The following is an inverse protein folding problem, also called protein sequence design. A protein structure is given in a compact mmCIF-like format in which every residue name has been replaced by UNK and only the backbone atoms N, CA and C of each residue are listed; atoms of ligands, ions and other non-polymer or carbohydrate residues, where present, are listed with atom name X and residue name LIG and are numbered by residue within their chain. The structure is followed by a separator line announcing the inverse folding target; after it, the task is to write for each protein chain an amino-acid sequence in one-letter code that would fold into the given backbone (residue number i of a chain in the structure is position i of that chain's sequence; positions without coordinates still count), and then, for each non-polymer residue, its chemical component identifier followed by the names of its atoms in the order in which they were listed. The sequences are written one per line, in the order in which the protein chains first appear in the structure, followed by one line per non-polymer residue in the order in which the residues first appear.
data_IF_229497646829
#
_entry.id   IF_229497646829
#
_cell.length_a   1.000
_cell.length_b   1.000
_cell.length_c   1.000
_cell.angle_alpha   90.00
_cell.angle_beta   90.00
_cell.angle_gamma   90.00
#
_symmetry.space_group_name_H-M   'P 1'
#
loop_
_entity.id
_entity.type
_entity.pdbx_description
1 polymer ?
#
# COMPACT_ATOMS: atom_id res chain seq x y z
N UNK A 1 -33.00 -4.72 14.70
CA UNK A 1 -33.41 -5.96 14.91
C UNK A 1 -34.85 -5.83 14.13
N UNK A 2 -35.31 -7.43 13.93
CA UNK A 2 -36.39 -7.65 13.28
C UNK A 2 -37.65 -8.20 14.25
N UNK A 3 -38.84 -8.44 14.87
CA UNK A 3 -39.79 -8.52 15.00
C UNK A 3 -40.32 -9.61 14.10
N UNK A 4 -40.73 -10.84 14.91
CA UNK A 4 -41.44 -12.07 14.05
C UNK A 4 -41.81 -12.50 15.40
N UNK A 5 -43.38 -12.62 14.28
CA UNK A 5 -44.53 -13.34 14.84
C UNK A 5 -44.47 -14.86 13.97
N UNK A 6 -44.47 -16.08 15.47
CA UNK A 6 -44.49 -17.45 14.96
C UNK A 6 -46.40 -17.64 15.70
N UNK A 7 -47.18 -18.38 14.85
CA UNK A 7 -48.26 -19.12 15.38
C UNK A 7 -48.11 -20.23 14.86
N UNK A 8 -48.82 -21.20 15.97
CA UNK A 8 -48.65 -22.60 15.86
C UNK A 8 -50.20 -23.21 15.98
N UNK A 9 -50.54 -23.51 14.85
CA UNK A 9 -51.58 -24.17 14.73
C UNK A 9 -51.47 -25.78 15.45
N UNK A 10 -52.43 -26.59 16.05
CA UNK A 10 -52.92 -27.93 16.83
C UNK A 10 -52.78 -28.91 15.29
N UNK A 11 -52.54 -29.90 16.44
CA UNK A 11 -52.35 -31.09 15.19
C UNK A 11 -54.04 -31.18 14.71
N UNK A 12 -54.54 -31.88 13.64
CA UNK A 12 -55.45 -32.56 12.66
C UNK A 12 -55.95 -31.08 11.94
N UNK A 13 -55.27 -30.10 11.98
CA UNK A 13 -55.82 -28.95 11.27
C UNK A 13 -55.28 -29.18 9.75
N UNK A 14 -56.28 -29.71 8.57
CA UNK A 14 -56.04 -30.04 7.14
C UNK A 14 -56.27 -28.53 6.67
N UNK A 15 -54.76 -27.64 6.31
CA UNK A 15 -55.29 -26.42 5.84
C UNK A 15 -54.82 -26.47 3.82
N UNK A 16 -55.44 -26.22 3.31
CA UNK A 16 -55.02 -26.04 1.71
C UNK A 16 -54.46 -24.34 2.04
N UNK A 17 -53.02 -24.40 0.75
CA UNK A 17 -52.82 -23.24 0.44
C UNK A 17 -53.65 -21.78 0.62
N UNK A 18 -55.05 -22.12 0.20
CA UNK A 18 -55.69 -20.99 -0.19
C UNK A 18 -56.56 -20.68 1.15
N UNK A 19 -56.36 -21.10 2.38
CA UNK A 19 -56.90 -20.50 3.49
C UNK A 19 -55.87 -20.11 4.33
N UNK A 20 -54.76 -20.33 3.89
CA UNK A 20 -53.73 -19.88 4.96
C UNK A 20 -52.67 -18.55 3.96
N UNK A 21 -53.23 -18.61 2.47
CA UNK A 21 -52.58 -17.16 1.91
C UNK A 21 -53.45 -15.86 2.38
N UNK A 22 -54.37 -15.68 2.94
CA UNK A 22 -55.25 -14.87 3.56
C UNK A 22 -54.55 -13.92 4.93
N UNK A 23 -53.76 -14.52 5.44
CA UNK A 23 -52.94 -14.50 6.80
C UNK A 23 -51.59 -13.60 6.10
N UNK A 24 -51.52 -13.90 5.16
CA UNK A 24 -49.86 -13.25 4.44
C UNK A 24 -50.38 -12.17 3.33
N UNK A 25 -51.53 -12.08 3.30
CA UNK A 25 -52.13 -10.50 2.47
C UNK A 25 -51.90 -11.39 0.99
N UNK A 26 -52.22 -12.26 0.80
CA UNK A 26 -52.28 -13.45 -0.49
C UNK A 26 -50.79 -12.82 -0.49
N UNK A 27 -50.21 -12.61 -0.30
CA UNK A 27 -48.12 -13.03 -0.52
C UNK A 27 -47.66 -13.66 -0.96
N UNK A 28 -47.24 -14.35 -2.10
CA UNK A 28 -46.76 -15.40 -2.47
C UNK A 28 -45.98 -16.43 -1.30
N UNK A 29 -46.47 -17.36 -0.94
CA UNK A 29 -46.52 -18.30 0.41
C UNK A 29 -45.11 -19.44 -0.34
N UNK A 30 -44.53 -19.00 0.78
CA UNK A 30 -43.18 -20.03 0.66
C UNK A 30 -43.49 -21.34 2.16
N UNK A 31 -43.34 -22.57 1.87
CA UNK A 31 -43.08 -23.25 2.96
C UNK A 31 -42.35 -24.39 2.25
N UNK A 32 -42.27 -25.40 3.33
CA UNK A 32 -41.77 -26.53 3.75
C UNK A 32 -41.92 -27.86 5.12
N UNK A 33 -42.14 -28.23 4.45
CA UNK A 33 -41.98 -29.72 6.03
C UNK A 33 -40.87 -29.71 6.49
N UNK A 34 -40.73 -30.10 7.85
CA UNK A 34 -39.58 -30.10 8.65
C UNK A 34 -39.55 -30.80 9.49
N UNK A 35 -38.14 -31.34 10.24
CA UNK A 35 -38.18 -32.16 11.47
C UNK A 35 -38.75 -33.75 11.35
N UNK A 36 -38.66 -34.44 9.54
CA UNK A 36 -39.05 -35.17 9.68
C UNK A 36 -40.15 -35.35 8.72
N UNK A 37 -40.70 -34.44 8.46
CA UNK A 37 -42.65 -34.32 8.38
C UNK A 37 -43.60 -33.95 9.63
N UNK A 38 -43.01 -34.00 11.07
CA UNK A 38 -43.58 -33.76 12.14
C UNK A 38 -44.14 -32.27 11.69
N UNK A 39 -44.13 -30.97 11.19
CA UNK A 39 -44.16 -30.31 11.25
C UNK A 39 -43.79 -29.55 9.79
N UNK A 40 -45.34 -28.22 9.16
CA UNK A 40 -45.21 -27.89 8.37
C UNK A 40 -44.92 -26.24 8.52
N UNK A 41 -43.88 -25.37 7.84
CA UNK A 41 -43.79 -24.29 8.39
C UNK A 41 -44.07 -23.68 6.83
N UNK A 42 -44.71 -22.05 6.85
CA UNK A 42 -45.34 -21.16 5.96
C UNK A 42 -44.87 -19.52 6.59
N UNK A 43 -44.32 -18.95 5.45
CA UNK A 43 -44.02 -17.19 5.52
C UNK A 43 -44.42 -17.15 4.09
N UNK A 44 -44.55 -15.49 3.90
CA UNK A 44 -43.81 -14.94 2.57
C UNK A 44 -42.84 -13.92 2.96
N UNK A 45 -42.03 -14.28 4.24
CA UNK A 45 -40.26 -13.68 4.43
C UNK A 45 -40.79 -11.63 4.02
N UNK A 46 -41.75 -11.71 4.37
CA UNK A 46 -42.21 -9.86 4.67
C UNK A 46 -42.56 -9.61 5.70
N UNK A 47 -42.39 -8.06 6.01
CA UNK A 47 -42.22 -7.24 7.40
C UNK A 47 -43.66 -7.03 6.65
N UNK A 48 -44.79 -7.09 7.95
CA UNK A 48 -45.91 -6.52 7.31
C UNK A 48 -46.66 -5.38 7.97
N UNK A 49 -47.90 -4.81 7.95
CA UNK A 49 -48.06 -3.54 8.40
C UNK A 49 -47.54 -3.03 10.41
N UNK A 50 -47.99 -4.47 10.78
CA UNK A 50 -47.55 -4.19 12.30
C UNK A 50 -46.17 -4.37 12.89
N UNK A 51 -45.22 -4.49 11.68
CA UNK A 51 -43.37 -4.47 11.77
C UNK A 51 -43.16 -5.78 12.22
N UNK A 52 -44.17 -6.66 11.84
CA UNK A 52 -43.15 -7.61 11.99
C UNK A 52 -43.70 -8.90 10.77
N UNK A 53 -42.47 -9.90 11.31
CA UNK A 53 -42.55 -10.88 10.03
C UNK A 53 -43.09 -12.23 10.42
N UNK A 54 -43.58 -13.00 9.79
CA UNK A 54 -44.80 -14.23 10.52
C UNK A 54 -44.27 -15.78 9.58
N UNK A 55 -44.71 -15.92 11.00
CA UNK A 55 -44.56 -17.80 10.76
C UNK A 55 -45.38 -18.23 10.94
N UNK A 56 -46.23 -19.06 10.07
CA UNK A 56 -47.37 -20.06 10.54
C UNK A 56 -46.92 -21.66 10.72
N UNK A 57 -47.16 -22.09 12.13
CA UNK A 57 -46.45 -23.90 11.74
C UNK A 57 -47.72 -24.23 12.12
N UNK A 58 -47.74 -25.54 11.17
CA UNK A 58 -48.75 -26.75 11.12
C UNK A 58 -48.00 -27.62 11.99
N UNK A 59 -48.77 -28.21 13.08
CA UNK A 59 -48.35 -29.33 14.32
C UNK A 59 -48.81 -30.23 13.59
N UNK A 60 -47.87 -30.99 12.97
CA UNK A 60 -48.33 -32.61 12.36
C UNK A 60 -48.05 -34.24 13.38
N UNK A 61 -47.69 -33.50 14.36
CA UNK A 61 -46.98 -34.73 15.41
C UNK A 61 -45.45 -34.06 15.86
N UNK A 62 -45.51 -32.70 16.07
CA UNK A 62 -44.25 -32.11 16.58
C UNK A 62 -43.94 -32.56 18.36
N UNK A 63 -43.15 -32.52 18.44
CA UNK A 63 -42.79 -33.51 20.13
C UNK A 63 -42.01 -31.86 20.86
N UNK A 64 -42.82 -32.07 21.98
CA UNK A 64 -42.10 -30.74 22.69
C UNK A 64 -40.57 -29.83 22.82
N UNK A 65 -39.77 -31.43 22.98
CA UNK A 65 -38.59 -30.87 22.29
C UNK A 65 -38.11 -30.70 20.92
N UNK A 66 -38.57 -31.40 19.96
CA UNK A 66 -38.56 -30.75 18.61
C UNK A 66 -38.77 -29.20 18.63
N UNK A 67 -40.06 -29.04 19.18
CA UNK A 67 -40.36 -27.40 18.93
C UNK A 67 -39.34 -26.70 19.85
N UNK A 68 -38.55 -27.01 20.43
CA UNK A 68 -38.33 -26.46 21.44
C UNK A 68 -36.76 -26.12 20.84
N UNK A 69 -36.48 -26.80 19.63
CA UNK A 69 -35.18 -26.53 18.91
C UNK A 69 -35.26 -26.15 17.42
N UNK A 70 -36.83 -26.54 16.94
CA UNK A 70 -37.21 -25.79 15.96
C UNK A 70 -37.34 -24.23 16.22
N UNK A 71 -38.33 -24.39 17.11
CA UNK A 71 -38.56 -22.20 17.50
C UNK A 71 -37.43 -21.58 16.81
N UNK A 72 -36.65 -21.86 18.03
CA UNK A 72 -35.08 -20.23 18.03
C UNK A 72 -34.39 -20.57 16.28
N UNK A 73 -34.51 -22.02 15.83
CA UNK A 73 -33.71 -21.38 14.09
C UNK A 73 -34.57 -21.19 13.24
N UNK A 74 -36.00 -21.22 12.98
CA UNK A 74 -36.35 -20.29 12.36
C UNK A 74 -36.56 -18.40 12.69
N UNK A 75 -36.54 -18.54 13.82
CA UNK A 75 -36.29 -16.82 14.26
C UNK A 75 -34.69 -16.32 14.22
N UNK A 76 -33.69 -17.67 14.23
CA UNK A 76 -32.07 -17.49 13.76
C UNK A 76 -31.97 -16.73 11.98
N UNK A 77 -33.11 -17.85 11.31
CA UNK A 77 -33.34 -17.83 9.98
C UNK A 77 -33.64 -16.26 9.88
N UNK A 78 -34.55 -15.78 10.19
CA UNK A 78 -35.33 -14.70 10.31
C UNK A 78 -34.15 -13.46 10.52
N UNK A 79 -33.57 -13.26 11.63
CA UNK A 79 -32.58 -12.48 11.95
C UNK A 79 -31.28 -12.36 11.42
N UNK A 80 -31.09 -13.29 10.96
CA UNK A 80 -29.88 -13.83 10.28
C UNK A 80 -29.82 -13.27 9.01
N UNK A 81 -30.81 -13.33 7.83
CA UNK A 81 -31.29 -13.38 6.87
C UNK A 81 -31.54 -12.02 6.91
N UNK A 82 -32.00 -11.10 7.15
CA UNK A 82 -32.43 -9.53 7.61
C UNK A 82 -30.63 -8.66 7.31
N UNK A 83 -29.79 -9.33 8.95
CA UNK A 83 -28.30 -8.94 8.87
C UNK A 83 -27.50 -9.16 6.87
N UNK A 84 -27.69 -10.39 6.88
CA UNK A 84 -26.71 -10.19 5.51
C UNK A 84 -27.29 -9.58 4.48
N UNK A 85 -28.66 -9.00 4.19
CA UNK A 85 -28.59 -7.96 3.09
C UNK A 85 -28.59 -6.88 3.98
N UNK A 86 -28.25 -6.23 5.06
CA UNK A 86 -27.90 -5.48 5.37
C UNK A 86 -26.40 -4.50 4.68
N UNK A 87 -25.36 -5.37 4.08
CA UNK A 87 -24.38 -5.34 3.44
C UNK A 87 -24.32 -4.82 2.21
N UNK A 88 -25.54 -5.51 1.98
CA UNK A 88 -25.72 -5.20 0.16
C UNK A 88 -26.28 -4.08 -0.48
N UNK A 89 -26.57 -3.21 -0.18
CA UNK A 89 -26.92 -1.91 -0.49
C UNK A 89 -25.37 -0.42 -0.49
N UNK A 90 -24.89 -1.26 1.03
CA UNK A 90 -23.49 -0.39 0.49
C UNK A 90 -22.47 -1.09 -0.26
N UNK A 91 -22.32 -2.81 -0.85
CA UNK A 91 -21.71 -3.37 -1.77
C UNK A 91 -22.09 -2.49 -3.21
N UNK A 92 -23.20 -1.97 -3.20
CA UNK A 92 -23.68 -1.22 -4.45
C UNK A 92 -23.33 -0.11 -4.73
N UNK A 93 -23.26 0.98 -3.63
CA UNK A 93 -22.87 2.02 -3.74
C UNK A 93 -21.48 2.06 -3.76
N UNK A 94 -20.67 1.02 -3.38
CA UNK A 94 -19.24 1.30 -3.29
C UNK A 94 -18.96 1.07 -4.59
N UNK A 95 -19.79 0.26 -5.49
CA UNK A 95 -19.17 -0.24 -7.00
C UNK A 95 -18.93 1.06 -7.81
N UNK A 96 -19.49 2.27 -7.84
CA UNK A 96 -18.98 3.24 -8.92
C UNK A 96 -17.34 3.73 -8.06
N UNK A 97 -17.37 4.05 -6.81
CA UNK A 97 -16.06 3.99 -6.38
C UNK A 97 -14.74 2.95 -6.93
N UNK A 98 -15.13 1.89 -6.22
CA UNK A 98 -13.93 0.55 -7.29
C UNK A 98 -13.67 1.10 -8.39
N UNK A 99 -14.95 1.35 -9.53
CA UNK A 99 -14.29 1.81 -10.70
C UNK A 99 -13.72 2.73 -11.28
N UNK A 100 -13.99 3.97 -10.34
CA UNK A 100 -13.03 5.51 -10.68
C UNK A 100 -11.57 5.29 -10.10
N UNK A 101 -11.84 3.97 -8.78
CA UNK A 101 -10.31 3.92 -7.91
C UNK A 101 -9.62 3.29 -9.31
N UNK A 102 -10.50 2.12 -9.68
CA UNK A 102 -9.40 1.55 -10.69
C UNK A 102 -8.90 2.09 -12.16
N UNK A 103 -9.81 2.61 -12.50
CA UNK A 103 -9.35 3.72 -13.78
C UNK A 103 -8.23 4.40 -13.53
N UNK A 104 -8.14 4.99 -11.67
CA UNK A 104 -7.50 6.19 -11.73
C UNK A 104 -6.17 5.64 -11.55
N UNK A 105 -5.75 4.57 -10.97
CA UNK A 105 -5.04 3.36 -10.95
C UNK A 105 -4.18 3.31 -12.22
N UNK A 106 -5.20 3.03 -13.17
CA UNK A 106 -4.88 2.51 -14.69
C UNK A 106 -3.84 4.02 -15.50
N UNK A 107 -4.47 4.93 -15.26
CA UNK A 107 -4.02 6.18 -15.57
C UNK A 107 -2.78 6.77 -15.12
N UNK A 108 -2.35 6.27 -13.93
CA UNK A 108 -1.18 6.82 -12.73
C UNK A 108 0.05 5.67 -13.36
N UNK A 109 -0.29 4.64 -13.49
CA UNK A 109 0.44 3.49 -14.26
C UNK A 109 0.79 3.63 -15.83
N UNK A 110 0.17 4.31 -16.39
CA UNK A 110 0.04 4.22 -18.19
C UNK A 110 0.98 5.83 -17.90
N UNK A 111 1.11 6.67 -16.87
CA UNK A 111 1.89 8.16 -16.95
C UNK A 111 2.86 7.65 -16.79
N UNK A 112 3.09 6.51 -15.53
CA UNK A 112 4.67 6.40 -15.22
C UNK A 112 5.78 6.15 -16.13
N UNK A 113 4.83 5.04 -17.44
CA UNK A 113 5.80 4.51 -18.77
C UNK A 113 6.38 5.57 -19.42
N UNK A 114 5.24 6.69 -19.47
CA UNK A 114 5.60 7.84 -20.52
C UNK A 114 6.56 9.07 -19.88
N UNK A 115 6.09 8.94 -18.37
CA UNK A 115 7.07 10.46 -17.92
C UNK A 115 8.36 10.88 -17.82
N UNK A 116 8.28 12.14 -18.98
CA UNK A 116 9.31 13.01 -18.65
C UNK A 116 10.06 13.61 -17.37
N UNK A 117 9.66 13.04 -16.17
CA UNK A 117 10.36 13.74 -15.09
C UNK A 117 9.04 14.17 -13.96
N UNK A 118 7.54 13.78 -14.59
CA UNK A 118 6.68 14.15 -13.25
C UNK A 118 6.54 13.50 -12.03
N UNK A 119 7.33 12.90 -11.87
CA UNK A 119 7.12 11.19 -10.60
C UNK A 119 6.55 12.00 -9.45
N UNK A 120 7.16 13.53 -9.22
CA UNK A 120 6.27 13.78 -7.80
C UNK A 120 4.59 13.79 -7.67
N UNK A 121 4.38 14.60 -8.70
CA UNK A 121 2.75 14.02 -8.38
C UNK A 121 1.86 13.14 -8.94
N UNK A 122 2.59 12.41 -9.41
CA UNK A 122 1.89 10.96 -9.80
C UNK A 122 2.00 10.07 -8.40
N UNK A 123 3.40 10.46 -7.43
CA UNK A 123 3.47 9.70 -6.05
C UNK A 123 2.36 10.19 -4.98
N UNK A 124 1.85 11.82 -5.24
CA UNK A 124 0.91 12.65 -4.38
C UNK A 124 -0.55 11.99 -4.68
N UNK A 125 -0.59 12.22 -6.48
CA UNK A 125 -1.76 11.01 -6.59
C UNK A 125 -2.27 9.52 -6.34
N UNK A 126 -1.27 9.05 -6.50
CA UNK A 126 -1.07 7.96 -6.27
C UNK A 126 -1.41 7.63 -4.28
N UNK A 127 -0.86 8.42 -3.45
CA UNK A 127 -0.90 8.55 -1.74
C UNK A 127 -2.09 8.65 -2.01
N UNK A 128 -2.32 9.74 -2.57
CA UNK A 128 -4.26 10.10 -2.10
C UNK A 128 -5.32 8.77 -2.69
N UNK A 129 -4.85 8.17 -3.70
CA UNK A 129 -5.65 6.93 -4.22
C UNK A 129 -5.46 6.05 -3.19
N UNK A 130 -4.44 5.98 -2.48
CA UNK A 130 -4.22 5.09 -1.64
C UNK A 130 -5.33 5.04 -0.44
N UNK A 131 -5.15 6.63 0.21
CA UNK A 131 -5.80 7.11 1.31
C UNK A 131 -7.36 6.30 1.29
N UNK A 132 -7.51 7.18 -0.19
CA UNK A 132 -9.26 6.92 -0.66
C UNK A 132 -9.15 5.49 -0.47
N UNK A 133 -8.66 4.53 -1.33
CA UNK A 133 -9.29 2.86 -1.11
C UNK A 133 -9.09 2.34 0.59
N UNK A 134 -7.78 2.62 1.27
CA UNK A 134 -7.71 1.90 2.65
C UNK A 134 -8.81 2.80 3.69
N UNK A 135 -9.02 3.49 3.35
CA UNK A 135 -10.70 4.17 3.96
C UNK A 135 -11.71 3.20 3.60
N UNK A 136 -12.20 2.86 2.14
CA UNK A 136 -13.26 2.34 1.90
C UNK A 136 -12.80 0.60 2.57
N UNK A 137 -11.82 -0.02 2.51
CA UNK A 137 -11.38 -0.98 3.06
C UNK A 137 -11.63 -1.21 4.97
N UNK A 138 -11.30 -0.06 5.03
CA UNK A 138 -11.29 0.15 6.92
C UNK A 138 -12.82 0.10 7.19
N UNK A 139 -13.39 1.04 6.68
CA UNK A 139 -14.92 1.23 6.83
C UNK A 139 -15.83 -0.17 6.74
N UNK A 140 -15.28 -0.89 5.70
CA UNK A 140 -16.36 -1.79 5.14
C UNK A 140 -16.08 -3.65 5.36
N UNK A 141 -14.80 -3.50 5.61
CA UNK A 141 -14.55 -4.72 5.75
C UNK A 141 -15.49 -5.83 6.33
N UNK A 142 -15.47 -5.35 7.58
CA UNK A 142 -15.77 -5.77 8.83
C UNK A 142 -17.41 -6.65 8.41
N UNK A 143 -17.87 -5.47 7.86
CA UNK A 143 -19.82 -5.57 7.23
C UNK A 143 -19.57 -7.00 6.31
N UNK A 144 -18.69 -6.78 5.27
CA UNK A 144 -18.81 -7.91 4.55
C UNK A 144 -18.42 -9.06 4.69
N UNK A 145 -17.32 -9.24 5.68
CA UNK A 145 -17.37 -10.42 6.33
C UNK A 145 -18.09 -10.93 7.57
N UNK A 146 -18.82 -9.95 8.09
CA UNK A 146 -20.49 -10.43 8.80
C UNK A 146 -21.09 -10.84 8.02
N UNK A 147 -21.45 -10.40 6.85
CA UNK A 147 -23.08 -10.87 5.86
C UNK A 147 -21.96 -11.98 5.31
N UNK A 148 -21.16 -12.55 5.18
CA UNK A 148 -20.61 -13.99 4.45
C UNK A 148 -20.69 -15.15 5.84
N UNK A 149 -20.39 -14.29 7.03
CA UNK A 149 -20.53 -14.83 8.42
C UNK A 149 -21.81 -15.65 8.67
N UNK A 150 -22.98 -14.61 8.78
CA UNK A 150 -24.51 -14.87 8.94
C UNK A 150 -24.82 -15.92 8.13
N UNK A 151 -24.67 -15.37 6.54
CA UNK A 151 -25.01 -16.82 5.21
C UNK A 151 -25.04 -17.70 5.82
N UNK A 152 -23.63 -17.71 5.96
CA UNK A 152 -23.20 -19.08 6.64
C UNK A 152 -23.83 -19.81 7.74
N UNK A 153 -24.68 -18.91 8.97
CA UNK A 153 -25.42 -19.37 9.97
C UNK A 153 -26.59 -19.78 8.96
N UNK A 154 -26.86 -18.42 8.19
CA UNK A 154 -28.47 -19.45 7.81
C UNK A 154 -28.57 -20.90 6.89
N UNK A 155 -27.51 -20.89 6.02
CA UNK A 155 -27.06 -22.45 5.56
C UNK A 155 -27.35 -23.29 6.65
N UNK A 156 -26.39 -23.05 7.55
CA UNK A 156 -26.47 -24.24 8.58
C UNK A 156 -27.68 -24.57 9.29
N UNK A 157 -28.72 -22.94 9.40
CA UNK A 157 -30.08 -23.68 10.19
C UNK A 157 -30.91 -24.09 8.65
N UNK A 158 -31.04 -23.64 8.02
CA UNK A 158 -32.19 -24.79 6.78
C UNK A 158 -31.44 -25.86 6.67
N UNK A 159 -30.38 -26.56 6.64
CA UNK A 159 -29.80 -27.86 7.04
C UNK A 159 -30.38 -28.86 8.15
N UNK A 160 -29.91 -28.13 8.99
CA UNK A 160 -30.91 -28.54 10.41
C UNK A 160 -32.37 -28.53 10.56
N UNK A 161 -32.96 -27.85 9.49
CA UNK A 161 -34.62 -28.31 9.23
C UNK A 161 -34.64 -29.20 8.21
N UNK A 162 -33.87 -29.68 8.32
CA UNK A 162 -34.29 -31.03 7.44
C UNK A 162 -35.61 -30.42 6.41
N UNK A 163 -35.38 -29.59 5.59
CA UNK A 163 -36.94 -29.38 4.90
C UNK A 163 -37.05 -30.60 3.56
N UNK A 164 -38.46 -30.21 3.67
CA UNK A 164 -38.94 -31.41 2.56
C UNK A 164 -39.71 -30.66 1.54
N UNK A 165 -40.31 -30.60 0.44
CA UNK A 165 -40.93 -29.80 -0.77
C UNK A 165 -42.56 -30.05 -0.42
N UNK A 166 -43.36 -28.88 -0.31
CA UNK A 166 -44.46 -29.17 0.09
C UNK A 166 -45.29 -28.49 -1.94
N UNK A 167 -46.25 -29.64 -2.14
CA UNK A 167 -46.32 -29.22 -3.36
C UNK A 167 -46.85 -28.11 -3.85
N UNK A 168 -46.66 -27.41 -4.83
CA UNK A 168 -47.34 -26.25 -5.46
C UNK A 168 -46.43 -24.80 -5.02
N UNK A 169 -45.76 -25.01 -3.71
CA UNK A 169 -45.04 -23.66 -2.99
C UNK A 169 -43.54 -24.12 -3.01
N UNK A 170 -42.95 -23.07 -3.28
CA UNK A 170 -40.71 -22.95 -2.95
C UNK A 170 -40.66 -23.14 -1.45
N UNK A 171 -39.88 -23.84 -1.48
CA UNK A 171 -39.16 -24.48 0.15
C UNK A 171 -38.18 -23.20 0.58
N UNK A 172 -37.95 -23.04 1.70
CA UNK A 172 -37.63 -22.28 2.55
C UNK A 172 -36.36 -21.50 1.94
N UNK A 173 -35.35 -22.96 2.19
CA UNK A 173 -34.06 -22.79 2.10
C UNK A 173 -33.61 -22.53 0.15
N UNK A 174 -34.93 -22.96 -0.85
CA UNK A 174 -34.52 -22.79 -2.17
C UNK A 174 -34.95 -21.27 -2.36
N UNK A 175 -36.03 -20.57 -1.59
CA UNK A 175 -36.15 -18.75 -1.45
C UNK A 175 -35.23 -18.31 -1.37
N UNK A 176 -34.94 -18.66 0.06
CA UNK A 176 -33.44 -17.90 1.01
C UNK A 176 -32.15 -18.01 -0.10
N UNK A 177 -32.41 -19.00 -0.68
CA UNK A 177 -30.63 -19.40 -1.02
C UNK A 177 -30.71 -18.45 -2.41
N UNK A 178 -31.35 -18.10 -3.24
CA UNK A 178 -31.88 -17.22 -4.85
C UNK A 178 -32.34 -15.95 -3.99
N UNK A 179 -32.42 -15.67 -3.30
CA UNK A 179 -32.12 -14.03 -2.53
C UNK A 179 -30.96 -13.64 -1.60
N UNK A 180 -30.16 -14.53 -1.22
CA UNK A 180 -29.30 -13.94 -0.20
C UNK A 180 -27.89 -14.56 -1.00
N UNK A 181 -28.10 -15.72 -1.74
CA UNK A 181 -26.74 -15.83 -2.40
C UNK A 181 -25.97 -14.47 -3.29
N UNK A 182 -26.83 -13.83 -4.34
CA UNK A 182 -26.45 -12.67 -5.29
C UNK A 182 -26.00 -11.57 -4.68
N UNK A 183 -26.35 -11.15 -3.07
CA UNK A 183 -26.30 -10.47 -2.72
C UNK A 183 -24.96 -10.70 -1.52
N UNK A 184 -24.74 -11.82 -1.32
CA UNK A 184 -23.53 -11.92 -0.49
C UNK A 184 -21.86 -12.10 -1.58
N UNK A 185 -22.48 -11.98 -2.57
CA UNK A 185 -21.27 -12.53 -3.84
C UNK A 185 -20.88 -11.47 -4.53
N UNK A 186 -22.04 -10.32 -4.26
CA UNK A 186 -21.76 -9.40 -4.58
C UNK A 186 -20.90 -8.34 -3.64
N UNK A 187 -21.43 -8.77 -2.11
CA UNK A 187 -20.39 -8.07 -1.44
C UNK A 187 -18.77 -8.76 -1.27
N UNK A 188 -19.15 -10.15 -1.13
CA UNK A 188 -17.64 -10.80 -1.34
C UNK A 188 -16.75 -10.34 -2.54
N UNK A 189 -17.05 -10.04 -3.84
CA UNK A 189 -16.77 -9.60 -5.21
C UNK A 189 -15.81 -8.25 -4.94
N UNK A 190 -17.18 -7.22 -3.71
CA UNK A 190 -16.79 -6.01 -3.35
C UNK A 190 -15.44 -5.66 -2.48
N UNK A 191 -15.71 -6.67 -1.58
CA UNK A 191 -14.40 -7.18 -0.34
C UNK A 191 -12.96 -7.24 -1.24
N UNK A 192 -12.77 -8.40 -1.82
CA UNK A 192 -11.56 -9.08 -2.90
C UNK A 192 -11.32 -7.64 -3.44
N UNK A 193 -12.22 -7.21 -4.58
CA UNK A 193 -11.40 -6.17 -5.38
C UNK A 193 -11.04 -4.73 -5.19
N UNK A 194 -11.40 -4.64 -3.76
CA UNK A 194 -11.09 -3.47 -3.06
C UNK A 194 -9.52 -3.71 -2.63
N UNK A 195 -9.23 -5.18 -1.86
CA UNK A 195 -8.15 -5.85 -1.72
C UNK A 195 -7.33 -5.97 -2.48
N UNK A 196 -7.31 -6.17 -3.58
CA UNK A 196 -6.63 -6.32 -4.87
C UNK A 196 -6.06 -5.10 -5.27
N UNK A 197 -6.93 -4.30 -5.20
CA UNK A 197 -6.77 -2.70 -5.75
C UNK A 197 -5.63 -2.08 -4.91
N UNK A 198 -6.05 -2.47 -3.43
CA UNK A 198 -4.85 -1.69 -2.89
C UNK A 198 -3.74 -2.47 -2.60
N UNK A 199 -3.37 -3.64 -2.76
CA UNK A 199 -2.24 -4.54 -3.14
C UNK A 199 -1.49 -3.87 -4.16
N UNK A 200 -1.86 -3.91 -5.42
CA UNK A 200 -1.47 -2.87 -6.68
C UNK A 200 -1.34 -1.59 -6.51
N UNK A 201 -2.38 -0.92 -5.54
CA UNK A 201 -1.74 0.84 -5.49
C UNK A 201 -0.52 0.13 -4.21
N UNK A 202 -0.32 -0.15 -3.83
CA UNK A 202 1.17 -0.73 -3.31
C UNK A 202 2.20 -0.53 -3.61
N UNK A 203 2.08 -1.84 -4.62
CA UNK A 203 2.84 -2.36 -5.46
C UNK A 203 3.55 -1.05 -6.41
N UNK A 204 2.77 -0.20 -6.79
CA UNK A 204 3.17 0.88 -7.76
C UNK A 204 3.29 1.85 -6.87
N UNK A 205 3.21 2.24 -5.54
CA UNK A 205 3.51 3.21 -4.79
C UNK A 205 5.07 2.85 -4.56
N UNK A 206 5.93 1.28 -4.21
CA UNK A 206 6.94 1.33 -4.48
C UNK A 206 8.10 1.27 -5.27
N UNK A 207 7.43 1.06 -6.69
CA UNK A 207 7.60 1.00 -8.32
C UNK A 207 8.17 2.36 -7.92
N UNK A 208 7.08 3.16 -8.01
CA UNK A 208 7.50 4.23 -8.51
C UNK A 208 8.80 5.33 -7.14
N UNK A 209 8.61 4.76 -5.80
CA UNK A 209 9.70 5.46 -4.99
C UNK A 209 11.40 4.85 -5.83
N UNK A 210 11.39 3.66 -6.05
CA UNK A 210 12.34 2.98 -6.78
C UNK A 210 12.62 3.90 -7.42
N UNK A 211 11.99 4.45 -8.61
CA UNK A 211 12.68 4.97 -9.89
C UNK A 211 12.83 6.39 -9.56
N UNK A 212 12.23 7.20 -8.58
CA UNK A 212 12.54 8.18 -8.02
C UNK A 212 13.92 8.13 -7.48
N UNK A 213 14.16 7.26 -6.25
CA UNK A 213 15.24 7.07 -5.90
C UNK A 213 16.63 6.64 -6.89
N UNK A 214 16.30 6.08 -8.00
CA UNK A 214 17.22 5.80 -8.66
C UNK A 214 17.47 7.01 -9.63
N UNK A 215 16.26 7.74 -10.07
CA UNK A 215 16.84 9.24 -10.75
C UNK A 215 17.65 10.42 -10.16
N UNK A 216 17.36 10.37 -8.28
CA UNK A 216 17.96 11.04 -7.78
C UNK A 216 19.52 10.83 -7.44
N UNK A 217 19.62 9.21 -7.46
CA UNK A 217 21.00 8.53 -7.35
C UNK A 217 22.17 9.15 -8.62
N UNK A 218 21.04 9.01 -9.55
CA UNK A 218 21.93 9.41 -11.11
C UNK A 218 21.91 10.81 -11.04
N UNK A 219 21.61 11.47 -10.63
CA UNK A 219 21.79 12.97 -10.41
C UNK A 219 22.80 13.92 -9.64
N UNK A 220 22.78 12.88 -8.55
CA UNK A 220 24.00 12.91 -7.63
C UNK A 220 25.47 12.34 -8.28
N UNK A 221 25.39 11.20 -8.95
CA UNK A 221 26.68 10.98 -9.80
C UNK A 221 27.01 11.93 -11.17
N UNK A 222 25.90 12.30 -11.09
CA UNK A 222 26.13 13.18 -12.36
C UNK A 222 27.06 14.29 -11.91
N UNK A 223 26.09 14.60 -10.93
CA UNK A 223 26.80 16.06 -10.59
C UNK A 223 28.32 15.97 -9.43
N UNK A 224 29.01 14.97 -9.12
CA UNK A 224 30.21 14.66 -8.39
C UNK A 224 31.26 14.19 -9.73
N UNK A 225 30.93 13.77 -10.64
CA UNK A 225 32.06 13.50 -11.83
C UNK A 225 32.63 15.23 -12.21
N UNK A 226 31.83 16.28 -12.47
CA UNK A 226 32.47 17.03 -12.87
C UNK A 226 33.01 18.16 -11.75
N UNK A 227 32.62 17.98 -10.59
CA UNK A 227 32.94 18.28 -9.48
C UNK A 227 34.47 17.51 -9.04
N UNK A 228 35.04 16.68 -9.28
CA UNK A 228 36.57 16.14 -9.60
C UNK A 228 37.09 16.41 -10.25
N UNK A 229 36.45 16.60 -11.86
CA UNK A 229 37.05 17.14 -12.56
C UNK A 229 37.89 18.55 -12.54
N UNK A 230 37.15 19.72 -11.77
CA UNK A 230 37.32 21.23 -11.21
C UNK A 230 37.83 20.57 -10.64
N UNK A 231 38.21 19.87 -8.87
CA UNK A 231 39.22 19.79 -8.58
C UNK A 231 40.43 19.60 -8.59
N UNK A 232 39.95 18.20 -9.65
CA UNK A 232 41.80 17.92 -10.30
C UNK A 232 42.21 19.20 -11.15
N UNK A 233 41.47 19.62 -11.74
CA UNK A 233 41.79 21.31 -12.80
C UNK A 233 42.41 22.43 -11.50
N UNK A 234 41.79 22.12 -10.43
CA UNK A 234 42.42 23.34 -9.63
C UNK A 234 43.63 23.30 -8.96
N UNK A 235 43.63 21.74 -8.45
CA UNK A 235 45.13 20.70 -7.94
C UNK A 235 46.59 21.68 -9.27
N UNK A 236 46.50 20.95 -10.25
CA UNK A 236 47.19 21.81 -11.41
C UNK A 236 47.18 22.90 -11.93
N UNK A 237 46.35 23.85 -11.61
CA UNK A 237 46.55 25.57 -11.83
C UNK A 237 47.67 25.65 -10.30
N UNK A 238 46.95 25.20 -9.13
CA UNK A 238 47.95 25.59 -8.20
C UNK A 238 49.12 24.95 -8.33
N UNK A 239 49.88 23.76 -8.50
CA UNK A 239 50.80 23.16 -8.95
C UNK A 239 51.74 24.11 -9.83
N UNK A 240 51.00 24.53 -11.01
CA UNK A 240 51.37 25.24 -11.87
C UNK A 240 52.32 26.75 -10.96
N UNK A 241 51.07 27.40 -10.23
CA UNK A 241 51.85 28.73 -9.73
C UNK A 241 53.07 27.92 -8.51
N UNK A 242 52.70 26.76 -7.95
CA UNK A 242 54.25 26.31 -7.24
C UNK A 242 55.20 26.68 -8.20
N UNK A 243 55.19 25.98 -9.34
CA UNK A 243 56.42 25.63 -10.06
C UNK A 243 56.74 27.64 -10.41
N UNK A 244 56.11 28.29 -10.31
CA UNK A 244 56.59 29.90 -11.12
C UNK A 244 57.30 30.41 -9.75
N UNK A 245 56.68 30.13 -8.29
CA UNK A 245 57.20 30.40 -7.45
C UNK A 245 58.55 30.04 -6.87
N UNK A 246 58.90 28.73 -6.79
CA UNK A 246 60.42 28.42 -7.33
C UNK A 246 61.65 29.03 -7.91
N UNK A 247 60.90 29.47 -9.47
CA UNK A 247 61.86 30.32 -10.01
C UNK A 247 61.80 31.86 -9.58
N UNK A 248 60.84 32.27 -9.23
CA UNK A 248 60.90 33.52 -8.43
C UNK A 248 61.92 34.02 -7.49
N UNK A 249 61.57 32.67 -6.24
CA UNK A 249 62.24 32.58 -4.95
C UNK A 249 63.88 32.17 -5.61
N UNK A 250 64.07 31.41 -6.52
CA UNK A 250 65.64 31.03 -6.57
C UNK A 250 65.89 32.33 -6.55
N UNK A 251 65.32 33.45 -7.92
CA UNK A 251 66.05 34.79 -8.52
C UNK A 251 66.35 35.13 -7.01
N UNK A 252 65.66 35.43 -6.27
CA UNK A 252 65.12 36.49 -5.14
C UNK A 252 66.48 36.27 -3.97
N UNK A 253 67.00 35.08 -3.89
CA UNK A 253 68.05 34.25 -3.21
C UNK A 253 69.41 34.63 -3.58
N UNK A 254 69.22 34.38 -5.01
CA UNK A 254 70.94 34.50 -6.03
C UNK A 254 71.31 36.03 -5.91
N UNK A 255 70.00 37.09 -6.13
CA UNK A 255 70.21 38.22 -5.78
C UNK A 255 70.62 38.78 -4.74
N UNK A 256 69.87 38.05 -3.41
CA UNK A 256 70.62 38.20 -2.09
C UNK A 256 72.02 37.82 -1.77
N UNK A 257 72.42 36.79 -2.17
CA UNK A 257 73.56 36.03 -2.21
C UNK A 257 74.66 36.86 -2.57
N UNK A 258 74.64 37.41 -4.26
CA UNK A 258 75.24 38.46 -4.80
C UNK A 258 75.35 40.08 -4.21
N UNK A 259 73.98 40.05 -3.51
CA UNK A 259 74.54 41.52 -2.55
C UNK A 259 74.84 41.06 -1.48
N UNK A 260 75.14 40.29 -0.86
CA UNK A 260 76.35 39.97 0.31
C UNK A 260 77.26 39.69 -0.19
N UNK A 261 77.58 38.68 -0.92
CA UNK A 261 79.19 38.22 -1.05
C UNK A 261 79.47 40.52 -1.75
N UNK A 262 79.13 40.89 -2.79
CA UNK A 262 79.79 42.67 -2.91
C UNK A 262 79.97 43.51 -1.41
N UNK A 263 79.32 43.21 -0.51
CA UNK A 263 79.23 43.89 1.12
C UNK A 263 80.08 43.51 1.59
N UNK A 264 80.60 41.90 1.92
CA UNK A 264 82.18 41.62 1.86
C UNK A 264 83.55 41.65 1.59
N UNK A 265 83.03 42.29 0.27
CA UNK A 265 84.31 42.52 -0.54
C UNK A 265 85.14 43.75 -0.14
N UNK A 266 84.16 44.22 0.87
CA UNK A 266 85.00 45.95 1.16
C UNK A 266 85.32 45.46 2.48
N UNK A 267 85.54 44.12 2.75
CA UNK A 267 85.94 43.77 4.09
C UNK A 267 87.35 43.22 4.06
N UNK A 268 88.39 43.68 2.94
CA UNK A 268 89.69 43.07 2.67
C UNK A 268 89.58 41.17 2.74
N UNK A 269 89.32 40.60 2.47
CA UNK A 269 89.04 38.94 2.04
C UNK A 269 89.49 38.51 0.70
N UNK A 270 90.59 38.27 0.18
CA UNK A 270 90.91 37.98 -0.74
C UNK A 270 90.16 36.92 -1.78
N UNK A 271 89.19 36.45 -1.59
CA UNK A 271 88.15 35.59 -2.17
C UNK A 271 87.69 35.96 -3.74
N UNK A 272 87.88 35.42 -4.74
CA UNK A 272 86.98 35.83 -5.92
C UNK A 272 85.70 35.55 -5.99
N UNK A 273 84.98 36.86 -5.99
CA UNK A 273 83.38 37.33 -5.92
C UNK A 273 82.32 36.39 -6.39
N UNK A 274 83.45 35.95 -8.18
CA UNK A 274 82.54 35.82 -9.27
C UNK A 274 82.60 34.39 -9.13
N UNK A 275 83.39 33.53 -8.50
CA UNK A 275 83.73 32.13 -8.25
C UNK A 275 82.61 31.50 -7.45
N UNK A 276 82.48 32.68 -6.28
CA UNK A 276 81.50 32.20 -4.92
C UNK A 276 80.34 32.40 -5.62
N UNK A 277 79.97 33.10 -6.82
CA UNK A 277 78.44 33.52 -7.14
C UNK A 277 78.20 32.34 -8.49
N UNK A 278 78.93 32.35 -9.07
CA UNK A 278 78.51 31.28 -10.20
C UNK A 278 78.65 29.68 -9.71
N UNK A 279 79.11 29.61 -8.72
CA UNK A 279 79.03 28.11 -7.59
C UNK A 279 77.74 28.12 -6.99
N UNK A 280 76.99 29.71 -6.11
CA UNK A 280 76.20 29.49 -5.56
C UNK A 280 74.90 29.38 -5.95
N UNK A 281 74.67 29.67 -7.21
CA UNK A 281 73.60 29.57 -8.49
C UNK A 281 73.01 27.84 -8.22
N UNK A 282 73.89 27.32 -8.93
CA UNK A 282 73.39 25.68 -8.79
C UNK A 282 73.08 25.07 -7.59
N UNK A 283 73.73 25.75 -6.48
CA UNK A 283 73.73 24.89 -4.75
C UNK A 283 71.76 25.29 -4.46
N UNK A 284 71.89 26.60 -4.85
CA UNK A 284 70.33 27.53 -4.36
C UNK A 284 69.68 26.49 -5.32
N UNK A 285 69.79 26.30 -6.65
CA UNK A 285 68.38 25.69 -7.09
C UNK A 285 67.92 24.44 -6.94
N UNK A 286 69.29 23.50 -6.25
CA UNK A 286 69.39 22.39 -5.91
C UNK A 286 68.56 22.37 -4.20
N UNK A 287 69.06 23.11 -3.98
CA UNK A 287 68.55 23.22 -2.31
C UNK A 287 66.90 23.65 -2.42
N UNK A 288 66.54 24.25 -2.94
CA UNK A 288 65.03 25.17 -3.01
C UNK A 288 64.38 23.70 -3.84
N UNK A 289 64.81 22.91 -4.91
CA UNK A 289 64.49 22.41 -5.89
C UNK A 289 63.87 20.71 -5.03
N UNK A 290 65.07 20.87 -4.02
CA UNK A 290 64.85 19.60 -2.92
C UNK A 290 64.02 19.37 -1.91
N UNK A 291 63.81 20.55 -1.14
CA UNK A 291 63.03 21.43 -0.52
C UNK A 291 61.51 21.28 -0.82
N UNK A 292 61.34 21.74 -2.21
CA UNK A 292 59.88 21.85 -2.40
C UNK A 292 59.12 20.19 -2.89
N UNK A 293 60.60 19.64 -3.04
CA UNK A 293 60.39 18.28 -3.55
C UNK A 293 60.28 17.16 -1.92
N UNK A 294 60.83 17.54 -0.98
CA UNK A 294 61.02 17.01 0.16
C UNK A 294 59.48 17.61 0.86
N UNK A 295 59.11 18.67 0.63
CA UNK A 295 57.47 19.25 1.41
C UNK A 295 56.20 18.73 0.70
N UNK A 296 56.31 18.42 -0.90
CA UNK A 296 55.19 17.53 -2.00
C UNK A 296 55.54 15.98 -1.44
N UNK A 297 56.67 15.22 -1.16
CA UNK A 297 56.69 14.53 -0.47
C UNK A 297 55.56 14.15 0.87
N UNK A 298 55.85 14.65 1.68
CA UNK A 298 55.36 14.71 3.17
C UNK A 298 53.80 15.11 2.93
N UNK A 299 53.23 15.58 1.83
CA UNK A 299 52.10 16.00 2.04
C UNK A 299 51.40 15.13 1.26
N UNK A 300 51.59 14.20 0.37
CA UNK A 300 51.57 12.84 -0.67
C UNK A 300 51.18 12.12 0.51
N UNK A 301 52.47 12.05 1.15
CA UNK A 301 52.14 10.57 2.11
C UNK A 301 51.09 11.05 3.12
N UNK A 302 50.56 11.86 3.73
CA UNK A 302 49.88 12.18 4.92
C UNK A 302 48.12 11.99 4.02
N UNK A 303 48.12 12.67 2.54
CA UNK A 303 47.32 12.53 1.86
C UNK A 303 46.26 10.82 1.77
N UNK A 304 47.74 9.93 1.70
CA UNK A 304 47.26 8.80 1.37
C UNK A 304 46.90 7.84 2.95
N UNK A 305 47.00 8.36 3.76
CA UNK A 305 46.63 8.02 5.59
C UNK A 305 45.29 8.13 5.71
N UNK A 306 44.88 9.39 4.87
CA UNK A 306 43.52 9.28 5.18
C UNK A 306 42.07 8.76 4.10
N UNK A 307 42.87 8.24 2.97
CA UNK A 307 42.18 7.82 1.97
C UNK A 307 43.01 5.97 1.95
N UNK A 308 42.71 5.50 2.92
CA UNK A 308 42.49 3.74 3.34
C UNK A 308 40.76 3.25 2.95
N UNK A 309 40.68 2.19 2.62
CA UNK A 309 39.38 2.23 2.18
C UNK A 309 38.20 1.93 3.07
#
# INVERSE_FOLDING_TARGET
MVATHASILPEGVNLDLTEISPYFTNNTLIGSTVTGGATCVFTDFRIHVDGFSRFLIVNNNLRVEQGARFMPRLFEIEVYRVLVLLAFPIARKLHPELKKADQQLYTITSAMTQSDGNDSKLLDELTMLAAEIENHVSSNHLRFAAASAYYNLVEQRLIDLREERIQGIQTIGGFLKRRLEPAVNICRSTANRFSWLSERVGNTSQLLRTRVDIIIERQNQALLTPMNLRAKMQLRMQQMVEGISVVAITYYAANLIHAMTNTLHEFEWHINPEIIEGAAVPFILISIGLGFKYIHHIIKNTTDVYSGP
#
